data_IF_803022174299
#
_entry.id   IF_803022174299
#
_cell.length_a   1.000
_cell.length_b   1.000
_cell.length_c   1.000
_cell.angle_alpha   90.00
_cell.angle_beta   90.00
_cell.angle_gamma   90.00
#
_symmetry.space_group_name_H-M   'P 1'
#
loop_
_entity.id
_entity.type
_entity.pdbx_description
1 polymer ?
#
# COMPACT_ATOMS: atom_id res chain seq x y z
N UNK A 1 14.08 9.39 -12.54
CA UNK A 1 12.84 10.73 -12.49
C UNK A 1 12.04 10.10 -11.04
N UNK A 2 12.06 11.56 -10.42
CA UNK A 2 10.85 11.27 -9.10
C UNK A 2 9.29 11.14 -9.88
N UNK A 3 8.93 10.24 -9.82
CA UNK A 3 7.36 10.39 -10.13
C UNK A 3 6.20 10.67 -9.36
N UNK A 4 6.62 11.36 -9.04
CA UNK A 4 5.71 12.86 -8.31
C UNK A 4 4.07 12.84 -8.77
N UNK A 5 3.65 11.94 -9.35
CA UNK A 5 2.28 11.92 -9.98
C UNK A 5 1.61 11.21 -9.00
N UNK A 6 1.17 11.62 -7.21
CA UNK A 6 0.00 11.68 -6.64
C UNK A 6 0.02 12.92 -5.94
N UNK A 7 0.30 14.21 -6.67
CA UNK A 7 -0.17 15.60 -5.66
C UNK A 7 -1.26 15.97 -6.10
N UNK A 8 -2.03 15.91 -6.78
CA UNK A 8 -3.14 16.79 -7.24
C UNK A 8 -4.66 16.56 -6.82
N UNK A 9 -4.73 15.41 -6.12
CA UNK A 9 -5.71 15.15 -5.77
C UNK A 9 -6.31 14.65 -4.58
N UNK A 10 -5.94 15.43 -3.41
CA UNK A 10 -6.28 15.41 -1.85
C UNK A 10 -6.46 16.75 -1.16
N UNK A 11 -7.07 17.19 -2.01
CA UNK A 11 -7.57 19.23 -1.24
C UNK A 11 -8.94 18.49 -0.52
N UNK A 12 -9.61 17.33 -0.11
CA UNK A 12 -9.92 16.85 0.79
C UNK A 12 -9.82 17.12 1.99
N UNK A 13 -9.49 18.64 2.78
CA UNK A 13 -9.16 19.44 3.80
C UNK A 13 -9.73 18.49 5.30
N UNK A 14 -9.24 17.39 5.50
CA UNK A 14 -9.13 16.43 6.82
C UNK A 14 -8.19 17.33 7.32
N UNK A 15 -9.24 18.33 7.98
CA UNK A 15 -8.63 19.17 9.18
C UNK A 15 -8.56 18.45 10.51
N UNK A 16 -9.23 16.96 10.78
CA UNK A 16 -8.70 16.19 11.67
C UNK A 16 -7.89 16.07 12.14
N UNK A 17 -6.75 15.75 11.62
CA UNK A 17 -5.27 14.73 11.57
C UNK A 17 -4.42 15.97 12.52
N UNK A 18 -4.45 17.03 13.13
CA UNK A 18 -3.96 18.09 14.12
C UNK A 18 -4.02 17.79 15.62
N UNK A 19 -5.27 17.18 15.64
CA UNK A 19 -4.62 16.70 17.46
C UNK A 19 -4.20 15.83 17.57
N UNK A 20 -2.95 16.48 18.22
CA UNK A 20 -1.83 15.27 18.54
C UNK A 20 -2.43 14.95 20.08
N UNK A 21 -3.26 13.91 20.16
CA UNK A 21 -3.98 13.11 21.30
C UNK A 21 -4.69 11.56 20.54
N UNK A 22 -4.84 11.56 19.60
CA UNK A 22 -5.83 10.36 19.55
C UNK A 22 -5.05 9.55 18.75
N UNK A 23 -4.98 8.19 19.52
CA UNK A 23 -4.58 6.75 18.87
C UNK A 23 -4.81 6.34 17.39
N UNK A 24 -4.32 5.82 16.63
CA UNK A 24 -4.71 5.51 15.10
C UNK A 24 -5.78 4.18 15.64
N UNK A 25 -5.97 3.75 17.00
CA UNK A 25 -7.21 3.10 17.02
C UNK A 25 -8.61 3.61 17.52
N UNK A 26 -8.35 4.92 17.72
CA UNK A 26 -9.71 5.82 17.92
C UNK A 26 -9.96 6.36 16.42
N UNK A 27 -8.98 6.78 15.68
CA UNK A 27 -9.52 7.07 14.22
C UNK A 27 -9.98 5.68 13.43
N UNK A 28 -9.31 4.94 13.39
CA UNK A 28 -10.43 3.11 13.26
C UNK A 28 -11.39 3.41 13.58
N UNK A 29 -11.99 3.42 14.94
CA UNK A 29 -13.22 3.13 15.67
C UNK A 29 -13.95 4.11 14.55
N UNK A 30 -13.91 5.44 14.92
CA UNK A 30 -14.50 6.49 14.33
C UNK A 30 -15.03 6.15 13.05
N UNK A 31 -13.53 5.82 12.11
CA UNK A 31 -14.36 5.27 10.39
C UNK A 31 -15.46 4.03 10.26
N UNK A 32 -14.98 3.07 11.09
CA UNK A 32 -15.57 1.98 11.28
C UNK A 32 -16.50 1.72 11.57
N UNK A 33 -17.26 2.65 12.45
CA UNK A 33 -19.02 3.34 13.05
C UNK A 33 -19.96 3.85 12.25
N UNK A 34 -18.70 4.24 10.91
CA UNK A 34 -19.78 5.27 9.69
C UNK A 34 -19.51 3.78 8.59
N UNK A 35 -19.07 2.85 8.75
CA UNK A 35 -18.81 2.07 7.86
C UNK A 35 -19.63 0.63 7.32
N UNK A 36 -20.32 0.13 6.63
CA UNK A 36 -21.15 -0.87 6.37
C UNK A 36 -20.22 -1.81 6.07
N UNK A 37 -19.77 -2.81 7.19
CA UNK A 37 -19.14 -4.13 6.83
C UNK A 37 -19.68 -4.92 6.23
N UNK A 38 -19.42 -5.97 5.27
CA UNK A 38 -19.79 -6.82 4.28
C UNK A 38 -18.72 -7.76 3.59
N UNK A 39 -18.31 -8.99 4.28
CA UNK A 39 -17.63 -9.71 3.95
C UNK A 39 -17.33 -10.41 2.58
N UNK A 40 -18.41 -10.11 2.02
CA UNK A 40 -18.64 -10.72 0.60
C UNK A 40 -18.69 -9.48 -0.57
N UNK A 41 -18.43 -8.18 -0.26
CA UNK A 41 -18.64 -7.12 -1.01
C UNK A 41 -17.34 -7.38 -1.46
N UNK A 42 -16.32 -7.40 -1.89
CA UNK A 42 -14.77 -6.95 -2.81
C UNK A 42 -14.67 -5.85 -3.08
N UNK A 43 -15.52 -4.82 -3.15
CA UNK A 43 -15.45 -3.69 -4.13
C UNK A 43 -13.77 -2.70 -4.08
N UNK A 44 -13.66 -2.65 -2.27
CA UNK A 44 -12.87 -2.17 -1.49
C UNK A 44 -10.95 -2.79 -2.10
N UNK A 45 -11.80 -4.51 -1.67
CA UNK A 45 -10.62 -5.61 -1.63
C UNK A 45 -10.25 -4.92 -3.84
N UNK A 46 -10.65 -5.15 -4.56
CA UNK A 46 -10.81 -5.21 -6.48
C UNK A 46 -9.85 -3.94 -6.43
N UNK A 47 -10.51 -3.01 -6.17
CA UNK A 47 -9.25 -1.23 -5.64
C UNK A 47 -8.00 -1.09 -5.63
N UNK A 48 -8.56 -2.11 -4.26
CA UNK A 48 -6.59 -2.24 -3.86
C UNK A 48 -5.57 -2.95 -4.39
N UNK A 49 -5.90 -4.48 -4.94
CA UNK A 49 -5.94 -4.95 -5.93
C UNK A 49 -5.41 -4.43 -7.65
N UNK A 50 -6.29 -3.80 -7.96
CA UNK A 50 -6.47 -2.80 -9.03
C UNK A 50 -5.79 -1.48 -8.96
N UNK A 51 -4.64 -1.04 -8.25
CA UNK A 51 -3.99 -0.57 -7.71
C UNK A 51 -2.81 -0.96 -7.63
N UNK A 52 -2.19 -1.78 -7.15
CA UNK A 52 -1.09 -2.55 -7.12
C UNK A 52 -1.03 -3.21 -8.69
N UNK A 53 -1.64 -4.00 -9.21
CA UNK A 53 -1.51 -4.15 -11.03
C UNK A 53 -0.95 -3.36 -11.37
N UNK A 54 -1.88 -2.02 -11.72
CA UNK A 54 -1.43 -0.58 -12.46
C UNK A 54 0.37 0.13 -12.07
N UNK A 55 -0.02 0.24 -10.94
CA UNK A 55 1.28 0.80 -10.38
C UNK A 55 2.62 0.29 -9.77
N UNK A 56 2.38 -0.91 -8.97
CA UNK A 56 3.63 -1.69 -8.35
C UNK A 56 3.79 -2.99 -9.00
N UNK A 57 2.88 -3.82 -10.02
CA UNK A 57 2.94 -4.96 -10.65
C UNK A 57 3.70 -4.65 -11.85
N UNK A 58 2.94 -3.75 -12.71
CA UNK A 58 3.22 -3.68 -14.17
C UNK A 58 4.44 -3.06 -14.39
N UNK A 59 5.05 -3.14 -15.40
CA UNK A 59 6.24 -2.80 -16.02
C UNK A 59 6.74 -1.46 -16.27
N UNK A 60 5.47 -0.91 -16.43
CA UNK A 60 5.20 0.91 -16.92
C UNK A 60 3.92 1.11 -16.27
N UNK A 61 3.92 2.48 -16.18
CA UNK A 61 3.15 3.42 -15.53
C UNK A 61 1.68 3.09 -15.56
N UNK A 62 0.42 2.64 -15.34
CA UNK A 62 -0.78 2.20 -15.96
C UNK A 62 -1.88 2.81 -15.00
N UNK A 63 -1.70 3.09 -14.56
CA UNK A 63 -2.64 4.44 -13.18
C UNK A 63 -3.43 5.14 -14.73
N UNK A 64 -4.75 5.10 -14.84
CA UNK A 64 -5.44 5.78 -15.50
C UNK A 64 -6.44 6.71 -15.11
N UNK A 65 -6.86 7.54 -15.62
CA UNK A 65 -8.19 8.58 -15.73
C UNK A 65 -9.20 7.92 -14.73
N UNK A 66 -9.48 6.72 -15.47
CA UNK A 66 -11.22 5.69 -14.93
C UNK A 66 -10.57 4.47 -13.45
N UNK A 67 -9.44 4.60 -13.10
CA UNK A 67 -9.32 4.20 -11.99
C UNK A 67 -9.49 5.27 -10.65
N UNK A 68 -9.13 6.52 -11.20
CA UNK A 68 -8.89 7.64 -10.64
C UNK A 68 -11.04 7.50 -9.96
N UNK A 69 -11.06 8.08 -11.05
CA UNK A 69 -13.10 8.25 -11.01
C UNK A 69 -13.58 7.39 -10.21
N UNK A 70 -12.91 5.44 -10.35
CA UNK A 70 -13.66 4.66 -9.51
C UNK A 70 -13.19 4.97 -8.16
N UNK A 71 -11.62 5.35 -7.90
CA UNK A 71 -11.70 5.81 -6.37
C UNK A 71 -12.72 6.77 -6.10
N UNK A 72 -12.46 7.86 -6.67
CA UNK A 72 -13.56 8.82 -6.19
C UNK A 72 -15.00 8.35 -6.12
N UNK A 73 -15.42 7.78 -6.88
CA UNK A 73 -16.77 7.35 -6.84
C UNK A 73 -16.98 6.33 -5.30
N UNK A 74 -16.13 5.70 -5.13
CA UNK A 74 -16.26 4.70 -4.15
C UNK A 74 -16.28 5.85 -2.48
N UNK A 75 -15.42 6.53 -2.28
CA UNK A 75 -14.88 6.96 -1.53
C UNK A 75 -16.20 8.34 -1.06
N UNK A 76 -17.20 9.02 -2.24
CA UNK A 76 -18.21 9.92 -1.90
C UNK A 76 -19.50 8.57 -2.04
N UNK A 77 -19.67 7.28 -2.35
CA UNK A 77 -20.88 6.48 -2.33
C UNK A 77 -20.91 6.35 -0.56
N UNK A 78 -22.03 7.08 -0.13
CA UNK A 78 -21.98 6.33 1.24
C UNK A 78 -22.73 5.07 1.62
N UNK A 79 -22.99 4.04 0.38
CA UNK A 79 -23.48 2.68 0.48
C UNK A 79 -21.98 1.93 0.07
N UNK A 80 -20.31 2.41 -0.69
CA UNK A 80 -19.82 1.70 -0.12
C UNK A 80 -19.51 0.78 0.86
N UNK A 81 -19.36 -0.38 0.54
CA UNK A 81 -18.69 -1.27 1.98
C UNK A 81 -17.71 -1.46 2.14
N UNK A 82 -17.22 -1.75 3.55
CA UNK A 82 -16.05 -1.90 3.45
C UNK A 82 -15.10 -0.33 3.47
N UNK A 83 -15.41 0.53 3.70
CA UNK A 83 -14.77 1.73 3.26
C UNK A 83 -13.70 2.26 4.27
N UNK A 84 -14.41 1.55 5.16
CA UNK A 84 -12.89 1.93 6.47
C UNK A 84 -11.25 1.48 5.69
N UNK A 85 -11.54 0.13 5.10
CA UNK A 85 -10.11 -0.19 4.77
C UNK A 85 -9.44 0.60 3.51
N UNK A 86 -10.38 1.52 2.71
CA UNK A 86 -10.23 2.04 1.96
C UNK A 86 -9.55 3.30 2.55
N UNK A 87 -10.30 3.80 3.47
CA UNK A 87 -9.60 5.34 4.33
C UNK A 87 -8.23 5.03 5.00
N UNK A 88 -8.01 3.85 5.61
CA UNK A 88 -6.77 3.31 6.04
C UNK A 88 -5.20 3.32 5.01
N UNK A 89 -6.07 2.51 4.19
CA UNK A 89 -5.00 2.57 2.65
C UNK A 89 -4.58 4.68 2.35
N UNK A 90 -5.68 4.62 2.43
CA UNK A 90 -5.61 6.04 1.57
C UNK A 90 -5.02 7.30 2.89
N UNK A 91 -4.98 7.04 3.15
CA UNK A 91 -4.22 7.92 4.62
C UNK A 91 -3.05 7.84 5.11
N UNK A 92 -2.90 6.38 4.41
CA UNK A 92 -1.28 5.57 4.68
C UNK A 92 -0.34 6.41 3.33
N UNK A 93 -1.36 6.38 2.25
CA UNK A 93 -0.72 7.01 1.26
C UNK A 93 -0.50 8.67 0.92
N UNK A 94 -1.51 9.34 1.66
CA UNK A 94 -1.39 10.37 1.48
C UNK A 94 -0.32 10.74 2.85
N UNK A 95 0.10 10.36 3.83
CA UNK A 95 0.95 10.27 4.75
C UNK A 95 2.24 10.63 3.74
N UNK A 96 2.76 9.62 3.10
CA UNK A 96 3.91 9.44 2.14
C UNK A 96 4.02 10.79 1.50
N UNK A 97 2.91 11.43 0.43
CA UNK A 97 2.59 12.07 -0.17
C UNK A 97 3.19 13.31 0.42
N UNK A 98 2.55 13.52 1.17
CA UNK A 98 2.75 14.63 1.97
C UNK A 98 4.29 14.79 2.51
N UNK A 99 4.86 13.92 3.40
CA UNK A 99 6.15 14.09 3.74
C UNK A 99 7.40 14.20 2.61
N UNK A 100 6.87 14.00 1.70
CA UNK A 100 7.92 14.02 -0.22
C UNK A 100 7.57 15.33 -0.05
N UNK A 101 6.26 15.75 -0.48
CA UNK A 101 5.40 17.41 -0.81
C UNK A 101 6.49 18.32 0.28
N UNK A 102 6.53 18.04 1.54
CA UNK A 102 7.17 18.80 2.66
C UNK A 102 9.23 18.56 2.48
N UNK A 103 8.85 17.45 1.80
CA UNK A 103 10.81 17.10 2.06
C UNK A 103 11.39 16.36 3.12
N UNK A 104 10.39 15.89 4.04
CA UNK A 104 10.64 15.35 4.98
C UNK A 104 10.36 13.47 4.91
N UNK A 105 11.23 13.25 5.80
CA UNK A 105 10.72 11.60 6.08
C UNK A 105 9.53 11.54 6.74
N UNK A 106 8.27 10.47 6.18
CA UNK A 106 7.30 10.07 6.96
C UNK A 106 7.85 9.73 8.00
N UNK A 107 6.55 9.60 9.25
CA UNK A 107 7.01 9.39 10.31
C UNK A 107 6.25 7.81 10.60
N UNK A 108 7.24 7.06 11.02
CA UNK A 108 7.68 5.53 10.89
C UNK A 108 6.43 5.08 11.96
N UNK A 109 6.37 5.71 12.76
CA UNK A 109 5.29 5.12 13.88
C UNK A 109 4.10 5.20 13.13
N UNK A 110 3.31 5.80 12.52
CA UNK A 110 2.24 6.60 12.02
C UNK A 110 1.87 5.60 10.67
N UNK A 111 3.27 4.74 10.09
CA UNK A 111 3.19 4.11 8.75
C UNK A 111 2.70 2.53 9.38
N UNK A 112 3.93 2.67 10.26
CA UNK A 112 3.68 1.06 11.08
C UNK A 112 2.20 0.99 11.50
N UNK A 113 1.42 1.67 12.82
CA UNK A 113 0.31 1.53 12.95
C UNK A 113 -0.74 1.60 11.85
N UNK A 114 -0.65 2.36 10.95
CA UNK A 114 -1.21 2.24 10.22
C UNK A 114 -1.47 1.41 8.78
N UNK A 115 -0.62 0.01 8.84
CA UNK A 115 -0.18 -0.95 8.09
C UNK A 115 -0.53 -1.78 9.06
N UNK A 116 -0.55 -1.84 9.90
CA UNK A 116 -0.50 -2.71 11.19
C UNK A 116 -2.35 -3.19 11.04
N UNK A 117 -2.92 -2.07 11.26
CA UNK A 117 -4.74 -1.91 11.28
C UNK A 117 -5.15 -1.91 10.06
N UNK A 118 -4.76 -2.08 9.00
CA UNK A 118 -4.99 -2.28 7.40
C UNK A 118 -4.63 -3.52 7.51
N UNK A 119 -4.20 -4.41 7.52
CA UNK A 119 -3.93 -5.82 7.59
C UNK A 119 -4.87 -6.54 8.91
N UNK A 120 -4.59 -6.46 9.60
CA UNK A 120 -5.93 -6.54 10.85
C UNK A 120 -6.96 -6.65 10.13
N UNK A 121 -7.55 -5.51 9.60
CA UNK A 121 -9.06 -5.35 9.52
C UNK A 121 -9.46 -5.76 8.08
N UNK A 122 -8.56 -5.70 6.92
CA UNK A 122 -8.77 -6.39 6.02
C UNK A 122 -8.42 -8.08 5.90
N UNK A 123 -8.03 -8.76 6.77
CA UNK A 123 -7.74 -9.95 6.90
C UNK A 123 -8.90 -10.19 7.84
N UNK A 124 -9.63 -9.60 8.14
CA UNK A 124 -10.67 -9.89 9.25
C UNK A 124 -12.17 -9.74 8.21
N UNK A 125 -12.22 -8.93 7.19
CA UNK A 125 -13.34 -8.61 6.44
C UNK A 125 -12.79 -10.11 5.19
N UNK A 126 -12.21 -10.22 4.90
CA UNK A 126 -11.91 -11.15 3.78
C UNK A 126 -11.00 -12.28 3.77
N UNK A 127 -10.39 -12.39 5.36
CA UNK A 127 -9.83 -13.70 5.44
C UNK A 127 -8.50 -14.19 4.40
N UNK A 128 -8.33 -12.95 4.05
CA UNK A 128 -6.92 -12.91 3.06
C UNK A 128 -6.59 -11.55 2.77
N UNK A 129 -5.53 -10.80 2.28
CA UNK A 129 -4.61 -9.79 2.19
C UNK A 129 -3.90 -9.68 0.32
N UNK A 130 -4.91 -8.34 0.16
CA UNK A 130 -4.01 -8.08 -1.06
C UNK A 130 -2.53 -7.98 -0.86
N UNK A 131 -1.72 -8.32 -2.16
CA UNK A 131 -0.43 -8.13 -2.59
C UNK A 131 -0.06 -6.71 -1.88
N UNK A 132 -0.31 -5.66 -2.13
CA UNK A 132 -0.21 -4.39 -2.06
C UNK A 132 0.02 -4.16 -0.27
N UNK A 133 -0.51 -4.82 0.68
CA UNK A 133 -0.33 -4.45 1.94
C UNK A 133 0.89 -5.19 2.91
N UNK A 134 1.49 -6.18 1.64
CA UNK A 134 2.64 -6.98 2.07
C UNK A 134 3.77 -5.69 1.85
N UNK A 135 3.68 -5.61 0.92
CA UNK A 135 4.48 -4.60 0.12
C UNK A 135 4.75 -2.92 1.24
N UNK A 136 3.64 -2.79 1.10
CA UNK A 136 3.32 -1.22 1.79
C UNK A 136 3.84 -1.67 3.53
N UNK A 137 3.71 -2.95 4.09
CA UNK A 137 3.94 -2.87 5.67
C UNK A 137 5.00 -3.49 5.43
N UNK A 138 5.64 -3.81 4.49
CA UNK A 138 7.68 -4.31 4.80
C UNK A 138 8.44 -2.83 4.45
N UNK A 139 7.66 -1.72 3.68
CA UNK A 139 8.29 -0.11 3.31
C UNK A 139 8.06 0.08 4.66
N UNK A 140 7.05 0.55 5.34
CA UNK A 140 6.93 0.82 6.59
C UNK A 140 7.82 0.36 7.62
N UNK A 141 7.76 -0.43 7.67
CA UNK A 141 8.72 -1.19 9.05
C UNK A 141 10.06 -1.22 8.46
N UNK A 142 10.75 -1.09 7.27
CA UNK A 142 12.00 -1.05 7.22
C UNK A 142 12.09 0.24 7.30
N UNK A 143 10.82 1.58 7.16
CA UNK A 143 11.34 2.93 7.52
C UNK A 143 11.38 3.06 8.98
N UNK A 144 10.96 2.13 10.09
CA UNK A 144 11.28 2.42 11.22
C UNK A 144 12.13 1.71 12.08
N UNK A 145 13.07 0.82 10.73
CA UNK A 145 14.10 0.17 11.26
C UNK A 145 13.41 -1.11 11.50
N UNK A 146 13.11 -1.38 11.74
CA UNK A 146 11.90 -3.19 11.78
C UNK A 146 12.71 -3.97 10.91
N UNK A 147 13.81 -4.68 10.60
CA UNK A 147 14.33 -4.74 9.71
C UNK A 147 14.18 -6.67 9.34
N UNK A 148 13.86 -7.21 10.47
CA UNK A 148 13.82 -8.65 10.65
C UNK A 148 12.39 -8.40 10.08
N UNK A 149 11.21 -7.84 10.68
CA UNK A 149 9.98 -7.94 10.70
C UNK A 149 9.75 -7.54 8.99
N UNK A 150 10.29 -6.71 8.37
CA UNK A 150 9.99 -6.38 7.01
C UNK A 150 10.44 -8.00 6.21
N UNK A 151 11.69 -8.40 6.38
CA UNK A 151 12.33 -9.34 5.76
C UNK A 151 10.87 -10.59 6.04
N UNK A 152 10.76 -11.03 6.96
CA UNK A 152 9.15 -11.95 7.45
C UNK A 152 8.44 -11.33 6.40
N UNK A 153 7.66 -9.92 6.55
CA UNK A 153 6.76 -9.73 5.77
C UNK A 153 6.81 -9.95 4.26
N UNK A 154 8.26 -9.79 4.09
CA UNK A 154 8.60 -9.72 2.20
C UNK A 154 7.87 -11.04 2.14
N UNK A 155 8.80 -12.40 2.99
CA UNK A 155 9.07 -13.78 2.80
C UNK A 155 7.53 -14.43 2.89
N UNK A 156 6.56 -13.81 3.38
CA UNK A 156 5.09 -13.84 3.80
C UNK A 156 4.42 -13.82 2.23
N UNK A 157 4.72 -12.66 1.69
CA UNK A 157 3.70 -12.34 0.76
C UNK A 157 4.33 -12.48 -0.34
N UNK A 158 5.37 -13.11 -0.52
CA UNK A 158 5.83 -14.09 -1.79
C UNK A 158 5.31 -15.50 -1.58
N UNK A 159 5.53 -16.06 -0.38
CA UNK A 159 4.69 -16.96 -0.40
C UNK A 159 3.22 -17.09 -0.84
N UNK A 160 2.15 -16.28 -0.76
CA UNK A 160 1.04 -15.77 -1.21
C UNK A 160 1.04 -15.25 -2.42
N UNK A 161 2.06 -15.03 -2.96
CA UNK A 161 1.99 -14.36 -4.71
C UNK A 161 3.07 -14.36 -5.00
N UNK A 162 3.38 -15.60 -5.47
CA UNK A 162 5.10 -15.87 -5.97
C UNK A 162 5.44 -14.79 -7.01
N UNK A 163 4.56 -14.58 -8.23
CA UNK A 163 4.70 -13.87 -9.31
C UNK A 163 5.27 -12.06 -8.99
N UNK A 164 4.60 -11.90 -7.82
CA UNK A 164 4.56 -10.37 -7.30
C UNK A 164 6.05 -9.94 -8.05
N UNK A 165 6.11 -9.23 -8.50
CA UNK A 165 7.69 -8.32 -9.13
C UNK A 165 8.02 -7.86 -7.80
N UNK A 166 7.48 -7.10 -7.38
CA UNK A 166 7.62 -6.10 -6.12
C UNK A 166 8.64 -6.89 -4.92
N UNK A 167 8.04 -8.06 -4.57
CA UNK A 167 8.00 -9.10 -3.53
C UNK A 167 9.66 -9.55 -4.17
N UNK A 168 9.53 -9.93 -5.08
CA UNK A 168 10.76 -10.48 -5.83
C UNK A 168 12.01 -10.05 -5.58
N UNK A 169 11.54 -8.57 -5.94
CA UNK A 169 12.46 -7.52 -5.81
C UNK A 169 13.17 -7.32 -4.35
N UNK A 170 12.28 -7.52 -3.43
CA UNK A 170 12.71 -7.09 -1.91
C UNK A 170 13.19 -8.19 -1.26
N UNK A 171 12.89 -9.43 -1.90
CA UNK A 171 13.39 -10.85 -1.25
C UNK A 171 14.94 -10.85 -2.09
N UNK A 172 15.21 -10.18 -3.07
CA UNK A 172 16.61 -10.15 -3.43
C UNK A 172 17.27 -9.41 -3.14
N UNK A 173 17.11 -7.92 -2.77
CA UNK A 173 17.92 -7.39 -2.18
C UNK A 173 17.88 -7.68 -0.38
N UNK A 174 17.39 -8.17 0.09
CA UNK A 174 17.67 -9.18 1.41
C UNK A 174 18.32 -10.18 1.28
N UNK A 175 17.66 -11.08 0.12
CA UNK A 175 18.58 -12.21 0.27
C UNK A 175 20.23 -12.47 -0.50
N UNK A 176 19.90 -11.45 -1.70
CA UNK A 176 20.99 -11.82 -2.51
C UNK A 176 20.40 -12.99 -3.13
N UNK A 177 19.96 -13.57 -3.24
CA UNK A 177 19.07 -15.09 -4.28
C UNK A 177 19.24 -14.62 -5.31
N UNK A 178 20.34 -15.22 -6.24
CA UNK A 178 21.01 -15.45 -7.46
C UNK A 178 19.92 -16.03 -8.45
N UNK A 179 18.74 -16.62 -7.83
CA UNK A 179 17.31 -17.61 -8.86
C UNK A 179 16.34 -16.30 -9.15
N UNK A 180 16.50 -15.55 -7.80
CA UNK A 180 15.67 -14.15 -8.04
C UNK A 180 15.88 -13.27 -9.32
N UNK A 181 17.34 -12.87 -9.07
CA UNK A 181 17.95 -12.23 -9.31
C UNK A 181 17.95 -12.41 -11.21
N UNK A 182 18.04 -13.85 -11.37
CA UNK A 182 18.00 -14.21 -12.87
C UNK A 182 16.87 -14.29 -13.41
N UNK A 183 15.71 -14.65 -12.89
CA UNK A 183 14.30 -14.48 -12.69
C UNK A 183 14.26 -13.08 -12.98
N UNK A 184 14.18 -12.39 -12.86
CA UNK A 184 13.77 -10.09 -12.50
C UNK A 184 14.26 -9.80 -13.54
N UNK A 185 15.67 -10.29 -14.12
CA UNK A 185 16.49 -9.98 -14.93
C UNK A 185 15.99 -10.55 -16.44
N UNK A 186 15.76 -11.47 -16.34
CA UNK A 186 15.51 -12.24 -17.66
C UNK A 186 13.51 -12.05 -17.59
N UNK A 187 12.88 -12.02 -16.95
CA UNK A 187 11.35 -11.79 -17.15
C UNK A 187 10.55 -10.76 -17.08
N UNK A 188 11.46 -9.47 -16.19
CA UNK A 188 11.49 -8.49 -15.94
C UNK A 188 12.76 -7.43 -16.20
N UNK A 189 12.91 -7.22 -17.65
CA UNK A 189 14.16 -6.65 -17.17
C UNK A 189 13.87 -4.79 -17.73
N UNK A 190 12.62 -4.60 -18.11
CA UNK A 190 12.14 -3.27 -17.76
C UNK A 190 11.22 -2.80 -16.81
N UNK A 191 11.17 -3.57 -16.01
CA UNK A 191 9.95 -3.60 -14.52
C UNK A 191 10.45 -2.07 -13.62
N UNK A 192 9.97 -1.28 -13.30
CA UNK A 192 10.47 -0.23 -13.03
C UNK A 192 11.66 -0.04 -11.83
N UNK A 193 10.61 -1.61 -10.90
CA UNK A 193 11.88 -1.57 -9.52
C UNK A 193 13.17 -2.18 -9.85
N UNK A 194 13.14 -3.15 -10.82
CA UNK A 194 14.47 -3.69 -11.11
C UNK A 194 15.28 -2.91 -11.61
N UNK A 195 14.97 -2.01 -12.40
CA UNK A 195 15.89 -0.69 -13.27
C UNK A 195 16.40 0.30 -11.88
N UNK A 196 15.30 0.53 -10.99
CA UNK A 196 15.81 1.54 -9.60
C UNK A 196 16.69 0.85 -9.08
N UNK A 197 16.25 -0.28 -8.74
CA UNK A 197 17.64 -0.83 -7.61
C UNK A 197 18.64 -1.30 -8.63
N UNK A 198 18.79 -1.08 -9.64
CA UNK A 198 19.85 -1.54 -10.60
C UNK A 198 20.19 -3.12 -10.75
N UNK A 199 19.46 -3.90 -10.65
CA UNK A 199 19.42 -5.51 -10.60
C UNK A 199 19.88 -6.04 -11.96
N UNK A 200 20.69 -6.54 -11.92
CA UNK A 200 21.83 -7.34 -13.26
C UNK A 200 21.85 -8.17 -13.34
#
# INVERSE_FOLDING_TARGET
MKKLILGTLLCLSVTIFAQSGNSMASILQKIKSQSKIDTQDKTVYDLMDEFYQKNLQADNDEMTPEFTHKLQRAVSDSNTKNIHLLYLFLMYQQHISQAVAEGKKPNPVFQIETMNLLESETKEVYGKLPAIIYIFKAEALDSGSKKEEAQMTVASGLKEYPDSIPLKVYSYLNTKDENLRKDLTQNHPNHWMVQQFGIK
#
